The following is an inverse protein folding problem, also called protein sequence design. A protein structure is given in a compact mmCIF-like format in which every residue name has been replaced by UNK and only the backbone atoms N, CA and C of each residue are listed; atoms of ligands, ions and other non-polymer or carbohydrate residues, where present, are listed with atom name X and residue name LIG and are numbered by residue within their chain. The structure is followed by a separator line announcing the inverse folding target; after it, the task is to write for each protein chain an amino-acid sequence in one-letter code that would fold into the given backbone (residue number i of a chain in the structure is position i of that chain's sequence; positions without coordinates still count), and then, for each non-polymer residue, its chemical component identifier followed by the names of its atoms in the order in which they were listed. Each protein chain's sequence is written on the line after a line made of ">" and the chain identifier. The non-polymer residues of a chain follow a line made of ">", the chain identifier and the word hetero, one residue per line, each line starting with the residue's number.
data_IF_541495097630
#
_entry.id   IF_541495097630
#
_cell.length_a   1.000
_cell.length_b   1.000
_cell.length_c   1.000
_cell.angle_alpha   90.00
_cell.angle_beta   90.00
_cell.angle_gamma   90.00
#
_symmetry.space_group_name_H-M   'P 1'
#
loop_
_entity.id
_entity.type
_entity.pdbx_description
1 polymer ?
#
# COMPACT_ATOMS: atom_id res chain seq x y z
N UNK A 1 -37.17 54.48 13.45
CA UNK A 1 -36.42 54.06 12.89
C UNK A 1 -35.20 53.65 13.84
N UNK A 2 -35.21 52.29 14.54
CA UNK A 2 -34.35 51.93 15.29
C UNK A 2 -33.54 50.77 14.67
N UNK A 3 -32.42 50.95 14.18
CA UNK A 3 -31.05 49.97 13.63
C UNK A 3 -31.00 49.06 14.47
N UNK A 4 -31.00 47.33 14.72
CA UNK A 4 -30.60 46.63 15.54
C UNK A 4 -30.19 45.59 14.52
N UNK A 5 -28.43 46.26 15.15
CA UNK A 5 -27.13 45.69 14.86
C UNK A 5 -27.57 44.17 15.15
N UNK A 6 -27.03 43.18 14.39
CA UNK A 6 -26.59 41.88 14.90
C UNK A 6 -24.94 41.67 14.91
N UNK A 7 -24.74 41.12 16.11
CA UNK A 7 -23.29 41.12 16.33
C UNK A 7 -23.45 39.28 15.99
N UNK A 8 -22.72 39.47 15.10
CA UNK A 8 -22.22 37.60 14.81
C UNK A 8 -20.83 37.38 15.79
N UNK A 9 -21.17 36.69 16.22
CA UNK A 9 -20.52 35.96 17.24
C UNK A 9 -19.51 34.86 16.54
N UNK A 10 -18.37 35.34 16.12
CA UNK A 10 -17.10 33.96 15.08
C UNK A 10 -16.74 33.22 16.37
N UNK A 11 -17.55 32.47 16.59
CA UNK A 11 -16.92 31.10 17.50
C UNK A 11 -15.63 30.66 16.94
N UNK A 12 -14.65 31.05 17.01
CA UNK A 12 -13.66 30.19 16.47
C UNK A 12 -13.07 28.79 17.01
N UNK A 13 -13.62 27.67 16.47
CA UNK A 13 -13.27 26.61 17.45
C UNK A 13 -11.71 26.44 16.82
N UNK A 14 -10.80 26.23 18.15
CA UNK A 14 -9.34 26.15 17.71
C UNK A 14 -9.21 24.63 17.81
N UNK A 15 -9.19 24.07 16.66
CA UNK A 15 -8.78 22.78 16.38
C UNK A 15 -7.55 22.25 17.36
N UNK A 16 -7.40 21.57 18.62
CA UNK A 16 -6.13 21.71 18.68
C UNK A 16 -5.19 20.86 17.57
N UNK A 17 -4.02 21.34 17.96
CA UNK A 17 -3.07 20.69 17.02
C UNK A 17 -2.99 19.18 17.72
N UNK A 18 -2.76 18.27 16.66
CA UNK A 18 -2.72 16.99 17.26
C UNK A 18 -1.17 16.35 17.80
N UNK A 19 -1.06 15.84 19.25
CA UNK A 19 0.18 15.84 19.67
C UNK A 19 1.28 15.29 18.87
N UNK A 20 1.64 15.32 19.14
CA UNK A 20 3.32 14.75 17.84
C UNK A 20 3.95 14.25 19.21
N UNK A 21 4.32 12.71 18.42
CA UNK A 21 5.29 11.88 19.44
C UNK A 21 6.65 12.38 19.31
N UNK A 22 7.69 12.11 20.93
CA UNK A 22 8.64 13.09 21.13
C UNK A 22 9.58 11.53 21.79
N UNK A 23 10.85 11.83 21.01
CA UNK A 23 11.63 10.73 21.83
C UNK A 23 12.70 11.73 22.67
N UNK A 24 13.00 11.04 23.94
CA UNK A 24 14.22 11.47 24.72
C UNK A 24 14.47 10.69 25.87
N UNK A 25 15.58 10.64 26.43
CA UNK A 25 16.34 9.80 27.60
C UNK A 25 17.20 8.63 26.66
N UNK A 26 17.61 8.87 25.51
CA UNK A 26 18.14 7.27 24.90
C UNK A 26 19.33 6.71 25.53
N UNK A 27 19.68 5.81 26.05
CA UNK A 27 20.66 5.46 26.46
C UNK A 27 20.95 3.79 25.97
N UNK A 28 22.12 3.86 25.57
CA UNK A 28 22.51 2.26 25.36
C UNK A 28 23.73 1.76 25.56
N UNK A 29 23.04 0.08 26.01
CA UNK A 29 24.22 -0.64 26.62
C UNK A 29 24.99 -1.72 25.85
N UNK A 30 26.04 -1.54 26.00
CA UNK A 30 26.49 -2.33 24.78
C UNK A 30 27.51 -3.50 25.53
N UNK A 31 27.23 -4.62 26.36
CA UNK A 31 27.52 -5.80 27.12
C UNK A 31 26.94 -7.10 26.72
N UNK A 32 27.13 -7.50 25.91
CA UNK A 32 26.69 -8.77 25.46
C UNK A 32 25.18 -8.33 24.32
N UNK A 33 24.11 -8.38 24.81
CA UNK A 33 23.08 -8.27 23.96
C UNK A 33 22.87 -6.76 24.43
N UNK A 34 22.56 -6.12 23.53
CA UNK A 34 22.96 -4.35 23.31
C UNK A 34 21.26 -3.86 23.83
N UNK A 35 21.47 -3.14 25.20
CA UNK A 35 19.92 -2.76 24.91
C UNK A 35 19.71 -1.10 24.96
N UNK A 36 18.74 -0.91 24.01
CA UNK A 36 18.53 0.72 23.89
C UNK A 36 17.68 0.64 25.12
N UNK A 37 17.41 1.82 25.47
CA UNK A 37 16.50 2.53 26.79
C UNK A 37 15.80 4.04 26.37
N UNK A 38 14.85 4.19 26.36
CA UNK A 38 14.32 5.72 25.39
C UNK A 38 13.11 5.69 26.39
N UNK A 39 12.11 7.55 26.29
CA UNK A 39 11.39 7.68 26.68
C UNK A 39 10.29 8.21 25.72
N UNK A 40 9.25 7.56 25.45
CA UNK A 40 8.07 8.34 24.50
C UNK A 40 7.29 9.30 25.24
N UNK A 41 6.87 10.15 24.32
CA UNK A 41 6.13 11.58 24.96
C UNK A 41 4.93 11.85 24.20
N UNK A 42 4.32 12.71 25.06
CA UNK A 42 3.16 13.55 23.88
C UNK A 42 2.06 12.37 23.31
N UNK A 43 2.52 11.61 21.79
CA UNK A 43 1.57 10.87 21.40
C UNK A 43 1.89 9.49 21.01
N UNK A 44 1.31 8.12 21.06
CA UNK A 44 1.75 7.20 20.19
C UNK A 44 2.55 7.59 18.94
N UNK A 45 3.24 6.93 18.67
CA UNK A 45 4.19 6.88 17.54
C UNK A 45 4.86 5.47 17.37
N UNK A 46 5.28 5.30 15.42
CA UNK A 46 5.47 4.19 15.21
C UNK A 46 7.44 4.24 15.41
N UNK A 47 8.28 3.90 16.13
CA UNK A 47 9.68 3.94 16.46
C UNK A 47 10.23 3.14 15.47
N UNK A 48 11.05 3.43 15.01
CA UNK A 48 12.39 2.98 14.45
C UNK A 48 13.93 3.45 15.15
N UNK A 49 15.17 2.82 14.71
CA UNK A 49 16.35 3.19 15.48
C UNK A 49 17.37 3.07 14.23
N UNK A 50 18.34 3.41 14.63
CA UNK A 50 19.79 2.77 14.22
C UNK A 50 20.99 3.05 15.07
N UNK A 51 22.03 2.52 15.17
CA UNK A 51 23.47 2.32 15.79
C UNK A 51 24.63 3.03 14.82
N UNK A 52 25.18 4.27 15.74
CA UNK A 52 25.85 4.93 15.25
C UNK A 52 27.44 4.75 16.01
N UNK A 53 28.52 4.57 15.12
CA UNK A 53 29.93 4.43 15.26
C UNK A 53 30.19 5.49 15.02
N UNK A 54 31.13 6.57 16.01
CA UNK A 54 31.90 7.83 15.25
C UNK A 54 31.13 8.61 14.40
N UNK A 55 29.25 8.83 15.16
CA UNK A 55 28.62 9.40 13.70
C UNK A 55 28.38 8.67 12.79
N UNK A 56 28.71 7.96 12.48
CA UNK A 56 28.60 7.40 10.90
C UNK A 56 27.06 5.89 11.15
N UNK A 57 26.34 5.75 11.01
CA UNK A 57 25.49 4.32 10.94
C UNK A 57 26.04 3.05 10.35
N UNK A 58 25.69 2.20 11.18
CA UNK A 58 26.45 0.72 10.89
C UNK A 58 25.96 -0.08 9.69
N UNK A 59 24.32 0.88 9.18
CA UNK A 59 23.44 -0.17 8.28
C UNK A 59 22.53 -0.51 8.70
N UNK A 60 21.48 -0.10 7.93
CA UNK A 60 20.13 -0.82 8.75
C UNK A 60 20.00 -2.39 8.81
N UNK A 61 20.42 -2.96 7.57
CA UNK A 61 21.12 -4.30 7.71
C UNK A 61 21.43 -5.03 8.85
N UNK A 62 22.37 -4.13 9.07
CA UNK A 62 22.95 -4.56 10.68
C UNK A 62 21.79 -4.83 11.90
N UNK A 63 21.01 -4.40 12.09
CA UNK A 63 19.62 -4.04 12.82
C UNK A 63 18.32 -5.06 12.99
N UNK A 64 18.46 -5.54 11.88
CA UNK A 64 16.95 -6.26 11.31
C UNK A 64 16.37 -7.86 12.76
N UNK A 65 17.47 -8.23 13.50
CA UNK A 65 16.98 -8.88 14.37
C UNK A 65 16.64 -8.48 15.49
N UNK A 66 16.41 -6.43 15.62
CA UNK A 66 16.12 -6.03 16.91
C UNK A 66 14.53 -6.35 17.25
N UNK A 67 14.39 -6.55 18.19
CA UNK A 67 12.88 -6.90 19.40
C UNK A 67 12.20 -5.58 20.49
N UNK A 68 11.32 -5.92 20.60
CA UNK A 68 10.85 -5.43 21.92
C UNK A 68 9.75 -3.54 21.37
N UNK A 69 10.30 -2.69 21.85
CA UNK A 69 9.58 -1.18 21.13
C UNK A 69 9.88 -0.91 20.05
N UNK A 70 9.87 -1.40 19.15
CA UNK A 70 10.62 -1.07 17.67
C UNK A 70 9.76 -1.62 16.23
N UNK A 71 9.76 -1.00 15.39
CA UNK A 71 9.30 -1.01 14.08
C UNK A 71 7.62 -1.31 14.17
N UNK A 72 7.01 -0.78 14.71
CA UNK A 72 6.02 -1.07 15.67
C UNK A 72 4.78 0.67 16.14
N UNK A 73 3.89 0.71 16.39
CA UNK A 73 3.21 1.63 17.08
C UNK A 73 4.03 1.87 18.74
N UNK A 74 3.78 2.17 19.04
CA UNK A 74 4.60 2.45 20.72
C UNK A 74 3.81 3.22 21.01
N UNK A 75 3.32 3.21 22.49
CA UNK A 75 2.44 3.91 23.64
C UNK A 75 3.81 5.00 23.61
N UNK A 76 3.61 5.93 24.91
CA UNK A 76 4.05 6.77 25.55
C UNK A 76 4.24 5.87 26.98
N UNK A 77 5.53 6.35 27.60
CA UNK A 77 6.29 5.68 28.70
C UNK A 77 7.76 5.68 28.66
N UNK A 78 8.66 4.57 29.33
CA UNK A 78 9.46 4.06 29.15
C UNK A 78 9.55 3.05 28.38
N UNK A 79 10.60 2.94 27.69
CA UNK A 79 10.57 1.96 26.17
C UNK A 79 12.13 1.12 25.59
N UNK A 80 12.31 0.19 25.79
CA UNK A 80 12.85 -0.12 25.32
C UNK A 80 13.06 -1.15 23.96
N UNK A 81 14.33 -1.19 23.66
CA UNK A 81 14.49 -2.33 22.29
C UNK A 81 15.63 -2.74 22.68
N UNK A 82 15.94 -4.28 22.65
CA UNK A 82 16.54 -5.46 21.91
C UNK A 82 17.24 -5.46 21.17
N UNK A 83 18.68 -5.67 20.83
CA UNK A 83 19.45 -6.13 19.58
C UNK A 83 20.78 -7.03 20.02
N UNK A 84 20.88 -8.15 19.40
CA UNK A 84 21.79 -8.93 19.29
C UNK A 84 22.73 -8.55 18.30
N UNK A 85 23.76 -7.68 18.99
CA UNK A 85 24.93 -7.56 17.62
C UNK A 85 25.44 -8.72 16.78
N UNK A 86 25.86 -9.58 17.94
CA UNK A 86 26.31 -10.92 17.72
C UNK A 86 26.05 -11.51 16.65
N UNK A 87 25.00 -11.74 16.69
CA UNK A 87 24.03 -12.83 15.55
C UNK A 87 23.89 -12.11 14.18
N UNK A 88 24.05 -10.81 13.65
CA UNK A 88 23.98 -10.75 12.53
C UNK A 88 25.37 -9.74 11.99
N UNK A 89 26.08 -9.44 12.52
CA UNK A 89 27.69 -8.32 12.74
C UNK A 89 28.80 -9.40 13.38
N UNK A 90 29.03 -10.45 13.12
CA UNK A 90 29.77 -11.70 14.04
C UNK A 90 30.93 -11.01 13.74
N UNK A 91 32.10 -10.99 15.32
CA UNK A 91 33.32 -10.70 15.16
C UNK A 91 33.22 -8.99 15.43
N UNK A 92 32.24 -8.37 15.05
CA UNK A 92 32.54 -6.80 15.22
C UNK A 92 32.49 -6.67 16.70
N UNK A 93 33.26 -6.07 17.49
CA UNK A 93 33.87 -5.41 19.00
C UNK A 93 33.43 -4.18 18.72
N UNK A 94 32.08 -3.26 19.89
CA UNK A 94 32.75 -1.97 20.27
C UNK A 94 33.46 -1.40 20.92
N UNK A 95 34.73 -0.82 20.03
CA UNK A 95 36.42 -0.80 20.71
C UNK A 95 36.64 0.92 21.13
N UNK A 96 35.30 1.75 20.86
CA UNK A 96 35.38 3.22 20.75
C UNK A 96 34.06 3.53 21.97
N UNK A 97 34.25 4.31 22.94
CA UNK A 97 33.26 4.94 23.57
C UNK A 97 31.81 5.86 22.65
N UNK A 98 32.13 5.53 21.72
CA UNK A 98 31.29 7.04 20.58
C UNK A 98 30.07 6.20 19.67
N UNK A 99 29.91 4.72 20.75
CA UNK A 99 28.88 3.93 19.98
C UNK A 99 27.69 4.53 20.81
N UNK A 100 26.39 4.99 19.74
CA UNK A 100 25.27 4.99 20.37
C UNK A 100 24.19 4.81 19.07
N UNK A 101 23.14 4.53 20.14
CA UNK A 101 21.71 4.97 19.51
C UNK A 101 21.25 5.57 18.90
N UNK A 102 20.83 5.94 17.86
CA UNK A 102 19.60 6.94 17.56
C UNK A 102 17.83 6.40 17.13
N UNK A 103 17.48 6.67 18.30
CA UNK A 103 15.85 6.23 18.14
C UNK A 103 14.79 7.25 17.50
N UNK A 104 14.55 6.91 16.23
CA UNK A 104 12.96 7.80 15.36
C UNK A 104 11.99 7.68 15.51
N UNK A 105 11.06 8.65 16.34
CA UNK A 105 9.79 8.45 16.11
C UNK A 105 8.90 9.15 15.45
N UNK A 106 8.23 8.03 14.21
CA UNK A 106 6.96 8.72 13.65
C UNK A 106 6.05 8.82 13.53
N UNK A 107 5.48 9.68 13.53
CA UNK A 107 3.85 10.37 13.56
C UNK A 107 2.40 9.04 13.08
N UNK A 108 1.77 8.57 13.57
CA UNK A 108 0.98 7.34 12.95
C UNK A 108 0.48 7.74 11.84
N UNK A 109 -0.07 9.14 11.43
CA UNK A 109 -0.43 9.59 10.00
C UNK A 109 0.37 9.94 9.12
N UNK A 110 2.15 9.69 9.72
CA UNK A 110 3.11 10.09 8.70
C UNK A 110 4.24 8.66 8.33
N UNK A 111 3.72 7.63 8.93
CA UNK A 111 4.84 6.63 8.82
C UNK A 111 5.99 6.20 7.79
N UNK A 112 6.83 5.68 8.58
CA UNK A 112 7.99 5.34 7.51
C UNK A 112 7.39 4.64 6.00
N UNK A 113 8.67 4.56 5.16
CA UNK A 113 8.11 3.85 4.15
C UNK A 113 7.63 2.48 3.26
N UNK A 114 8.22 1.83 4.55
CA UNK A 114 7.64 0.12 4.44
C UNK A 114 6.99 -0.62 5.46
N UNK A 115 5.41 -1.15 4.92
CA UNK A 115 4.69 -1.46 5.71
C UNK A 115 4.94 -3.09 5.55
N UNK A 116 5.15 -4.16 6.44
CA UNK A 116 5.21 -5.40 6.63
C UNK A 116 4.09 -6.20 7.10
N UNK A 117 3.34 -7.22 6.92
CA UNK A 117 2.55 -7.68 7.70
C UNK A 117 2.62 -8.87 7.26
N UNK A 118 3.07 -10.03 9.04
CA UNK A 118 3.82 -11.20 8.48
C UNK A 118 2.22 -12.01 8.91
N UNK A 119 2.10 -12.90 7.39
CA UNK A 119 1.00 -13.49 7.73
C UNK A 119 0.72 -14.98 7.94
N UNK A 120 2.24 -15.42 8.41
CA UNK A 120 2.03 -16.39 8.96
C UNK A 120 1.88 -16.46 10.64
N UNK A 121 1.98 -15.30 10.60
CA UNK A 121 1.73 -15.19 12.65
C UNK A 121 0.11 -15.10 12.74
N UNK A 122 0.01 -15.32 13.84
CA UNK A 122 -2.09 -15.41 13.98
C UNK A 122 -2.18 -14.48 14.58
N UNK A 123 -1.77 -13.74 14.42
CA UNK A 123 -2.60 -12.26 15.13
C UNK A 123 -1.54 -11.12 13.34
N UNK A 124 -1.51 -11.70 12.62
CA UNK A 124 -0.62 -11.02 11.02
C UNK A 124 -0.16 -9.50 12.03
N UNK A 125 1.31 -9.87 12.29
CA UNK A 125 1.90 -9.10 13.30
C UNK A 125 2.41 -7.71 11.79
N UNK A 126 1.84 -6.47 12.41
CA UNK A 126 2.29 -5.80 11.50
C UNK A 126 3.65 -4.61 12.28
N UNK A 127 4.42 -4.43 11.02
CA UNK A 127 5.79 -3.84 11.59
C UNK A 127 5.99 -2.63 10.22
N UNK A 128 7.02 -1.98 10.82
CA UNK A 128 7.14 -0.40 9.96
C UNK A 128 8.25 -0.54 9.59
N UNK A 129 9.18 -0.15 8.53
CA UNK A 129 10.84 0.00 8.57
C UNK A 129 10.95 1.19 7.24
N UNK A 130 11.81 1.81 7.72
CA UNK A 130 12.32 3.29 7.14
C UNK A 130 12.57 2.82 5.83
N UNK A 131 13.52 1.59 5.44
CA UNK A 131 14.49 1.48 4.18
C UNK A 131 14.00 -0.03 4.15
N UNK A 132 13.79 -0.50 2.49
CA UNK A 132 14.22 -2.21 2.81
C UNK A 132 15.58 -2.56 3.10
N UNK A 133 16.78 -1.49 3.53
CA UNK A 133 17.51 -2.86 4.28
C UNK A 133 17.42 -2.92 5.24
N UNK A 134 16.14 -2.48 6.33
CA UNK A 134 15.90 -2.71 7.38
C UNK A 134 14.96 -3.45 7.55
N UNK A 135 14.59 -4.61 6.51
CA UNK A 135 13.43 -5.72 6.25
C UNK A 135 14.31 -6.92 6.86
N UNK A 136 14.03 -7.85 7.72
CA UNK A 136 14.52 -8.20 8.54
C UNK A 136 14.31 -9.80 7.89
N UNK A 137 13.72 -10.01 6.36
CA UNK A 137 13.41 -10.78 5.82
C UNK A 137 14.82 -10.78 3.97
N UNK A 138 15.34 -10.01 4.46
CA UNK A 138 16.87 -9.35 3.02
C UNK A 138 15.74 -8.26 1.99
N UNK A 139 17.16 -8.29 0.83
CA UNK A 139 16.27 -7.51 -0.22
C UNK A 139 14.76 -8.42 -0.79
N UNK A 140 14.00 -7.22 -1.32
CA UNK A 140 12.84 -7.68 -1.87
C UNK A 140 13.15 -8.45 -3.25
N UNK A 141 14.10 -8.05 -4.31
CA UNK A 141 14.23 -8.91 -5.43
C UNK A 141 14.36 -10.00 -5.61
N UNK A 142 13.63 -10.76 -5.83
CA UNK A 142 13.68 -12.17 -5.94
C UNK A 142 13.47 -13.15 -4.76
N UNK A 143 13.01 -12.48 -3.63
CA UNK A 143 12.79 -13.31 -2.27
C UNK A 143 11.13 -13.81 -2.02
N UNK A 144 11.15 -15.16 -1.96
CA UNK A 144 9.54 -15.52 -2.02
C UNK A 144 8.85 -15.65 -0.92
N UNK A 145 9.35 -14.87 0.17
CA UNK A 145 9.20 -14.49 1.36
C UNK A 145 7.78 -13.27 1.12
N UNK A 146 8.32 -12.29 0.71
CA UNK A 146 7.28 -10.78 0.35
C UNK A 146 6.85 -11.04 -0.89
N UNK A 147 6.57 -12.68 -1.66
CA UNK A 147 6.02 -12.99 -2.60
C UNK A 147 4.43 -13.81 -1.97
N UNK A 148 4.87 -14.34 -0.66
CA UNK A 148 3.82 -15.39 0.06
C UNK A 148 3.58 -15.09 1.21
N UNK A 149 4.72 -15.08 2.20
CA UNK A 149 4.11 -15.10 3.58
C UNK A 149 4.11 -13.95 4.52
N UNK A 150 4.64 -12.34 3.35
CA UNK A 150 4.51 -11.56 4.15
C UNK A 150 3.65 -10.24 2.79
N UNK A 151 2.72 -9.55 3.27
CA UNK A 151 2.08 -8.59 2.50
C UNK A 151 3.25 -7.27 2.77
N UNK A 152 4.02 -6.91 1.95
CA UNK A 152 4.89 -5.91 2.02
C UNK A 152 3.86 -4.75 1.64
N UNK A 153 3.93 -3.58 1.68
CA UNK A 153 3.01 -2.38 1.21
C UNK A 153 4.66 -1.20 1.43
N UNK A 154 4.22 -0.54 0.11
CA UNK A 154 5.33 0.64 0.38
C UNK A 154 4.34 2.16 -0.27
N UNK A 155 4.79 2.95 0.90
CA UNK A 155 4.40 4.12 1.35
C UNK A 155 4.44 5.37 -0.64
N UNK A 156 3.58 5.37 -1.09
CA UNK A 156 3.74 6.77 -1.91
C UNK A 156 3.55 7.64 -1.00
N UNK A 157 4.56 8.62 -1.69
CA UNK A 157 4.41 9.99 -1.04
C UNK A 157 3.24 11.45 -1.94
N UNK A 158 2.41 10.55 -2.22
CA UNK A 158 1.68 11.16 -3.77
C UNK A 158 0.97 12.62 -2.93
N UNK A 159 1.26 12.73 -1.87
CA UNK A 159 0.69 14.28 -1.42
C UNK A 159 1.39 15.43 -1.57
N UNK A 160 2.39 15.14 -1.82
CA UNK A 160 3.89 15.93 -2.63
C UNK A 160 3.83 15.70 -3.78
N UNK A 161 3.27 14.82 -4.66
CA UNK A 161 4.27 14.79 -6.39
C UNK A 161 2.56 15.24 -6.78
N UNK A 162 2.84 16.25 -7.91
CA UNK A 162 2.09 16.94 -8.78
C UNK A 162 2.05 15.88 -9.63
N UNK A 163 0.77 15.11 -9.88
CA UNK A 163 0.85 13.85 -10.95
C UNK A 163 -0.23 14.51 -12.05
N UNK A 164 -0.03 13.94 -13.55
CA UNK A 164 -0.73 13.67 -14.29
C UNK A 164 -1.77 12.08 -14.94
N UNK A 165 -2.61 11.94 -15.08
CA UNK A 165 -3.38 10.73 -15.44
C UNK A 165 -3.79 10.31 -16.54
N UNK A 166 -4.29 9.47 -17.46
CA UNK A 166 -4.26 9.62 -18.58
C UNK A 166 -3.22 9.78 -19.53
N UNK A 167 -3.87 9.92 -20.63
CA UNK A 167 -2.38 9.79 -22.07
C UNK A 167 -2.87 10.62 -23.23
N UNK A 168 -1.75 11.33 -23.46
CA UNK A 168 -2.14 12.69 -24.44
C UNK A 168 -2.67 12.02 -25.50
N UNK A 169 -3.51 12.56 -26.46
CA UNK A 169 -4.46 12.26 -27.29
C UNK A 169 -3.02 11.45 -28.67
N UNK A 170 -1.88 12.06 -28.74
CA UNK A 170 -0.21 11.70 -29.58
C UNK A 170 0.16 10.30 -28.82
N UNK A 171 -0.77 9.98 -28.19
CA UNK A 171 0.22 8.63 -27.41
C UNK A 171 -0.84 7.25 -28.25
N UNK A 172 0.67 6.44 -28.66
CA UNK A 172 -0.15 4.93 -29.36
C UNK A 172 -1.34 4.34 -29.02
N UNK A 173 -2.72 4.09 -29.60
CA UNK A 173 -3.71 3.56 -29.20
C UNK A 173 -4.18 4.28 -27.37
N UNK A 174 -4.27 5.45 -27.60
CA UNK A 174 -4.90 6.09 -26.62
C UNK A 174 -6.30 6.22 -27.07
N UNK A 175 -7.15 5.57 -25.47
CA UNK A 175 -8.71 5.65 -26.20
C UNK A 175 -9.57 7.07 -25.86
N UNK A 176 -9.92 8.06 -26.77
CA UNK A 176 -10.37 9.22 -26.23
C UNK A 176 -11.76 8.99 -25.51
N UNK A 177 -11.85 10.11 -24.64
CA UNK A 177 -12.94 9.89 -23.52
C UNK A 177 -12.75 9.24 -22.96
N UNK A 178 -11.83 8.01 -23.07
CA UNK A 178 -11.56 7.46 -21.81
C UNK A 178 -9.89 7.88 -21.03
N UNK A 179 -9.33 8.04 -21.80
CA UNK A 179 -7.73 8.35 -21.26
C UNK A 179 -7.72 9.64 -21.60
N UNK A 180 -8.00 10.54 -21.49
CA UNK A 180 -8.33 12.25 -21.35
C UNK A 180 -7.04 12.27 -20.57
N UNK A 181 -6.27 12.85 -20.83
CA UNK A 181 -4.93 13.57 -20.17
C UNK A 181 -5.18 14.36 -19.10
N UNK A 182 -5.21 14.41 -17.63
CA UNK A 182 -5.36 15.88 -16.66
C UNK A 182 -4.58 15.45 -15.47
N UNK A 183 -4.48 17.10 -14.68
CA UNK A 183 -3.52 16.82 -13.75
C UNK A 183 -4.67 16.39 -12.72
N UNK A 184 -4.31 15.70 -11.30
CA UNK A 184 -4.55 14.85 -10.42
C UNK A 184 -3.85 15.09 -9.18
N UNK A 185 -4.58 15.59 -8.24
CA UNK A 185 -4.23 16.14 -7.26
C UNK A 185 -4.15 14.78 -5.84
N UNK A 186 -3.32 14.33 -5.18
CA UNK A 186 -3.79 13.30 -4.40
C UNK A 186 -3.84 13.79 -3.22
N UNK A 187 -3.89 13.87 -1.78
CA UNK A 187 -4.36 15.11 -0.98
C UNK A 187 -3.56 13.96 0.16
N UNK A 188 -3.25 12.80 0.03
CA UNK A 188 -3.05 11.70 1.24
C UNK A 188 -2.34 10.86 0.46
N UNK A 189 -0.87 11.12 1.00
CA UNK A 189 -0.14 9.41 0.90
C UNK A 189 -0.83 8.38 1.37
N UNK A 190 -0.50 7.17 0.45
CA UNK A 190 -0.98 6.06 1.11
C UNK A 190 -0.28 4.69 0.68
N UNK A 191 -0.07 3.81 1.35
CA UNK A 191 0.58 2.05 0.94
C UNK A 191 -0.04 1.59 0.00
N UNK A 192 0.61 0.84 -0.59
CA UNK A 192 0.53 0.12 -1.71
C UNK A 192 1.20 -1.23 -1.95
N UNK A 193 0.42 -2.63 -1.99
CA UNK A 193 1.41 -3.69 -1.99
C UNK A 193 2.13 -3.94 -3.10
N UNK A 194 3.54 -4.23 -2.69
CA UNK A 194 4.28 -4.07 -4.19
C UNK A 194 4.04 -5.21 -4.97
N UNK A 195 3.29 -6.27 -4.70
CA UNK A 195 2.90 -7.25 -5.53
C UNK A 195 1.25 -7.10 -5.97
N UNK A 196 0.47 -7.75 -6.71
CA UNK A 196 -0.90 -7.85 -6.90
C UNK A 196 -0.38 -9.16 -5.46
N UNK A 197 -2.31 -9.58 -4.92
CA UNK A 197 -2.03 -10.37 -3.93
C UNK A 197 -1.71 -11.77 -4.62
N UNK A 198 -1.00 -12.91 -3.81
CA UNK A 198 -0.61 -13.99 -4.05
C UNK A 198 -2.00 -15.03 -4.09
N UNK A 199 -2.25 -15.92 -4.48
CA UNK A 199 -2.22 -16.96 -4.32
C UNK A 199 -2.34 -17.46 -2.06
N UNK A 200 -0.70 -17.74 -2.45
CA UNK A 200 -0.17 -17.95 -1.00
C UNK A 200 -1.48 -16.50 0.10
N UNK A 201 -0.75 -15.70 -0.28
CA UNK A 201 -1.06 -14.36 0.36
C UNK A 201 -2.49 -14.18 0.41
N UNK A 202 -3.36 -15.03 -0.31
CA UNK A 202 -5.12 -14.45 -0.23
C UNK A 202 -5.61 -15.66 0.94
N UNK A 203 -4.87 -17.00 0.97
CA UNK A 203 -4.96 -17.98 2.16
C UNK A 203 -4.84 -17.74 3.23
N UNK A 204 -3.82 -17.23 3.26
CA UNK A 204 -3.30 -16.92 4.38
C UNK A 204 -4.29 -15.79 5.31
N UNK A 205 -4.50 -14.94 4.49
CA UNK A 205 -5.34 -14.10 4.76
C UNK A 205 -6.33 -14.46 5.07
N UNK A 206 -6.80 -15.54 5.00
CA UNK A 206 -8.66 -16.23 4.74
C UNK A 206 -8.27 -17.36 6.09
N UNK A 207 -7.29 -18.19 5.71
CA UNK A 207 -7.57 -19.60 6.32
C UNK A 207 -6.79 -19.69 7.99
N UNK A 208 -5.96 -17.97 7.37
CA UNK A 208 -4.25 -18.27 8.79
C UNK A 208 -3.55 -19.04 8.34
N UNK A 209 -2.73 -19.43 9.22
CA UNK A 209 -0.96 -19.47 9.36
C UNK A 209 -1.14 -21.19 8.82
N UNK A 210 -2.01 -21.95 9.17
CA UNK A 210 -2.40 -23.65 8.93
C UNK A 210 -2.65 -23.61 6.97
N UNK A 211 -2.71 -23.04 6.62
CA UNK A 211 -3.12 -22.80 5.16
C UNK A 211 -1.73 -23.34 4.74
N UNK A 212 -1.92 -24.44 3.47
CA UNK A 212 -0.61 -24.98 2.93
C UNK A 212 -0.73 -24.66 1.31
N UNK A 213 -1.83 -23.47 1.00
CA UNK A 213 -1.50 -23.15 -0.39
C UNK A 213 0.64 -22.67 -0.47
N UNK A 214 0.73 -22.58 -1.80
CA UNK A 214 2.21 -22.35 -2.01
C UNK A 214 2.62 -21.48 -3.20
N UNK A 215 0.87 -21.21 -4.17
CA UNK A 215 1.27 -19.84 -4.91
C UNK A 215 1.37 -19.18 -5.07
N UNK A 216 2.67 -18.54 -6.01
CA UNK A 216 3.02 -16.89 -5.65
C UNK A 216 2.47 -16.17 -6.94
N UNK A 217 1.76 -16.72 -7.62
CA UNK A 217 1.30 -16.19 -8.99
C UNK A 217 -0.04 -15.64 -8.49
N UNK A 218 -0.82 -14.45 -9.07
CA UNK A 218 -1.69 -13.47 -8.35
C UNK A 218 -3.04 -14.46 -8.08
N UNK A 219 -3.46 -14.13 -6.89
CA UNK A 219 -5.17 -14.74 -7.06
C UNK A 219 -6.11 -14.39 -8.21
N UNK A 220 -7.10 -15.20 -8.39
CA UNK A 220 -7.95 -14.69 -9.09
C UNK A 220 -9.41 -16.02 -9.11
N UNK A 221 -10.40 -15.62 -9.53
CA UNK A 221 -11.88 -15.95 -9.35
C UNK A 221 -12.32 -15.38 -8.44
N UNK A 222 -11.54 -13.96 -7.88
CA UNK A 222 -12.41 -13.12 -7.16
C UNK A 222 -12.45 -11.91 -7.76
N UNK A 223 -14.42 -11.64 -7.61
CA UNK A 223 -15.15 -10.16 -7.89
C UNK A 223 -15.03 -9.09 -6.67
N UNK A 224 -14.53 -8.29 -7.08
CA UNK A 224 -15.07 -6.84 -6.30
C UNK A 224 -15.80 -6.82 -5.21
N UNK A 225 -17.20 -7.52 -5.70
CA UNK A 225 -18.68 -8.27 -4.58
C UNK A 225 -17.83 -8.63 -3.53
N UNK A 226 -17.46 -10.11 -4.12
CA UNK A 226 -16.80 -10.83 -3.07
C UNK A 226 -15.83 -10.04 -1.37
N UNK A 227 -14.75 -9.28 -2.40
CA UNK A 227 -13.39 -8.45 -1.75
C UNK A 227 -14.37 -7.77 -0.95
N UNK A 228 -15.33 -6.70 -0.94
CA UNK A 228 -15.72 -5.51 -0.83
C UNK A 228 -17.17 -5.74 -0.09
N UNK A 229 -18.13 -6.66 -0.78
CA UNK A 229 -19.51 -6.78 -0.18
C UNK A 229 -19.66 -7.76 0.76
N UNK A 230 -19.85 -8.50 0.02
CA UNK A 230 -20.15 -10.02 0.16
C UNK A 230 -18.79 -11.36 -0.34
N UNK A 231 -19.01 -12.30 0.35
CA UNK A 231 -18.07 -13.29 -0.13
C UNK A 231 -18.46 -14.33 -0.73
N UNK A 232 -20.25 -14.40 -0.82
CA UNK A 232 -20.47 -15.77 -1.58
C UNK A 232 -20.71 -15.04 -2.81
N UNK A 233 -20.42 -13.81 -3.41
CA UNK A 233 -20.45 -13.22 -4.52
C UNK A 233 -22.14 -13.44 -4.71
N UNK A 234 -23.26 -13.29 -3.92
CA UNK A 234 -24.58 -13.11 -4.38
C UNK A 234 -25.09 -11.63 -4.59
N UNK A 235 -25.41 -11.70 -5.91
CA UNK A 235 -26.32 -10.59 -6.40
C UNK A 235 -27.38 -10.17 -5.38
N UNK A 236 -27.36 -9.00 -5.17
CA UNK A 236 -27.95 -8.42 -4.54
C UNK A 236 -29.38 -8.01 -5.37
N UNK A 237 -29.88 -8.63 -6.28
CA UNK A 237 -30.91 -8.69 -7.55
C UNK A 237 -30.79 -7.04 -8.12
N UNK A 238 -32.03 -6.10 -8.70
CA UNK A 238 -32.24 -5.32 -8.76
C UNK A 238 -32.37 -3.86 -7.67
N UNK A 239 -32.57 -5.15 -6.41
CA UNK A 239 -32.35 -4.06 -5.12
C UNK A 239 -31.10 -4.49 -4.58
N UNK A 240 -30.10 -3.82 -4.82
CA UNK A 240 -29.07 -3.15 -3.73
C UNK A 240 -29.29 -2.49 -2.90
N UNK A 241 -29.15 -2.38 -1.85
CA UNK A 241 -29.41 -1.22 -0.81
C UNK A 241 -29.12 -0.07 -1.65
N UNK A 242 -29.76 0.67 -0.82
CA UNK A 242 -30.02 2.17 -1.70
C UNK A 242 -28.73 3.05 -1.18
N UNK A 243 -27.97 2.42 0.22
CA UNK A 243 -27.26 2.87 1.21
C UNK A 243 -25.73 2.53 0.60
N UNK A 244 -25.38 1.48 -0.14
CA UNK A 244 -23.98 1.17 -0.52
C UNK A 244 -23.57 3.01 -1.19
N UNK A 245 -22.95 3.71 -0.11
CA UNK A 245 -22.07 4.51 -0.30
C UNK A 245 -21.65 4.73 -2.12
N UNK A 246 -21.80 4.68 -2.96
CA UNK A 246 -21.07 4.11 -3.95
C UNK A 246 -19.48 5.15 -4.09
N UNK A 247 -19.18 6.10 -3.36
CA UNK A 247 -18.08 6.59 -3.12
C UNK A 247 -17.67 6.67 -1.82
N UNK A 248 -18.07 6.07 -0.88
CA UNK A 248 -17.49 5.67 0.20
C UNK A 248 -15.61 4.84 0.75
N UNK A 249 -15.25 5.45 0.66
CA UNK A 249 -13.73 4.33 0.60
C UNK A 249 -13.80 3.69 2.04
N UNK A 250 -14.55 4.54 3.20
CA UNK A 250 -14.83 3.41 4.03
C UNK A 250 -15.94 2.25 4.39
N UNK A 251 -16.85 2.16 3.42
CA UNK A 251 -17.74 1.19 3.35
C UNK A 251 -16.81 0.14 2.86
N UNK A 252 -17.38 -0.77 3.98
CA UNK A 252 -17.20 -2.36 3.30
C UNK A 252 -17.88 -3.24 4.08
N UNK A 253 -19.02 -4.14 3.54
CA UNK A 253 -19.94 -4.92 3.97
C UNK A 253 -19.29 -6.10 5.22
N UNK A 254 -20.42 -6.46 5.90
CA UNK A 254 -19.77 -6.80 7.21
C UNK A 254 -19.59 -8.22 6.99
N UNK A 255 -19.96 -8.79 5.62
CA UNK A 255 -19.53 -10.36 5.35
C UNK A 255 -19.24 -10.06 3.82
N UNK A 256 -17.87 -9.35 4.23
CA UNK A 256 -16.58 -9.45 3.08
C UNK A 256 -15.42 -9.80 3.06
N UNK A 257 -14.42 -10.22 2.66
CA UNK A 257 -12.86 -10.45 2.87
C UNK A 257 -12.35 -9.13 3.60
N UNK A 258 -12.52 -8.23 3.23
CA UNK A 258 -11.77 -6.84 3.40
C UNK A 258 -11.66 -6.84 4.76
N UNK A 259 -13.51 -7.31 4.94
CA UNK A 259 -13.60 -6.62 6.63
C UNK A 259 -12.90 -7.38 7.56
N UNK A 260 -12.82 -8.79 7.29
CA UNK A 260 -12.24 -9.58 7.65
C UNK A 260 -10.72 -9.84 7.90
N UNK A 261 -10.34 -9.33 6.44
CA UNK A 261 -8.45 -8.71 6.78
C UNK A 261 -8.31 -7.72 7.54
N UNK A 262 -9.15 -6.35 7.45
CA UNK A 262 -8.97 -5.08 8.41
C UNK A 262 -9.43 -6.25 10.21
N UNK A 263 -10.33 -6.68 10.19
CA UNK A 263 -10.15 -7.36 11.66
C UNK A 263 -8.87 -8.27 12.10
N UNK A 264 -8.64 -9.24 11.17
CA UNK A 264 -7.81 -9.96 11.67
C UNK A 264 -5.96 -8.76 11.74
N UNK A 265 -5.91 -7.86 11.18
CA UNK A 265 -4.64 -6.95 10.56
C UNK A 265 -4.67 -5.57 11.67
N UNK A 266 -5.39 -5.40 11.77
CA UNK A 266 -5.97 -3.80 12.24
C UNK A 266 -5.88 -3.03 11.77
N UNK A 267 -5.13 -3.26 10.31
CA UNK A 267 -5.14 -2.27 9.24
C UNK A 267 -6.30 -1.92 7.74
N UNK A 268 -6.44 -0.53 7.95
CA UNK A 268 -7.59 0.06 6.77
C UNK A 268 -7.76 -0.54 5.41
N UNK A 269 -7.36 -2.02 5.09
CA UNK A 269 -6.78 -2.36 3.87
C UNK A 269 -8.21 -2.10 2.90
N UNK A 270 -7.84 -1.36 1.57
CA UNK A 270 -8.91 -1.55 0.97
C UNK A 270 -7.94 -2.33 -0.61
N UNK A 271 -9.02 -2.19 -1.92
CA UNK A 271 -8.27 -1.87 -3.31
C UNK A 271 -7.81 0.09 -3.69
N UNK A 272 -6.88 0.20 -4.68
CA UNK A 272 -6.46 1.50 -4.51
C UNK A 272 -8.15 2.59 -5.70
N UNK A 273 -8.00 3.27 -5.36
CA UNK A 273 -8.51 4.29 -6.45
C UNK A 273 -7.81 3.78 -8.30
N UNK A 274 -8.59 4.06 -8.61
CA UNK A 274 -7.72 4.25 -10.38
C UNK A 274 -6.72 5.12 -10.87
N UNK A 275 -6.96 6.41 -9.69
CA UNK A 275 -5.69 7.48 -9.56
C UNK A 275 -4.32 6.87 -8.77
N UNK A 276 -4.48 6.44 -7.78
CA UNK A 276 -4.04 5.55 -6.95
C UNK A 276 -3.10 4.76 -7.61
N UNK A 277 -3.92 3.81 -8.49
CA UNK A 277 -2.81 2.85 -8.80
C UNK A 277 -2.30 3.29 -9.96
N UNK A 278 -2.88 4.27 -10.62
CA UNK A 278 -1.97 4.92 -11.87
C UNK A 278 -0.67 5.71 -11.71
N UNK A 279 -1.07 6.80 -10.54
CA UNK A 279 -0.06 7.32 -10.12
C UNK A 279 1.09 6.23 -9.81
N UNK A 280 0.79 5.56 -8.56
CA UNK A 280 1.73 4.25 -8.46
C UNK A 280 2.36 3.45 -9.60
N UNK A 281 1.39 2.99 -10.75
CA UNK A 281 1.86 2.82 -11.66
C UNK A 281 3.20 3.79 -12.79
N UNK A 282 2.87 4.87 -12.73
CA UNK A 282 4.05 5.71 -13.66
C UNK A 282 5.62 5.88 -12.92
N UNK A 283 4.87 5.99 -11.30
CA UNK A 283 6.03 6.10 -10.79
C UNK A 283 7.31 7.34 -10.56
N UNK A 284 6.44 8.50 -11.03
CA UNK A 284 7.08 9.42 -11.84
C UNK A 284 7.50 9.90 -12.52
N UNK A 285 6.89 8.59 -13.96
CA UNK A 285 7.36 8.40 -15.60
C UNK A 285 5.73 9.44 -16.29
N UNK A 286 6.12 9.35 -17.45
CA UNK A 286 5.18 10.41 -18.17
C UNK A 286 5.02 9.58 -19.05
N UNK A 287 5.61 8.62 -19.65
CA UNK A 287 5.73 7.79 -20.74
C UNK A 287 4.01 6.44 -21.01
N UNK A 288 3.88 5.84 -21.81
CA UNK A 288 2.88 4.96 -21.86
C UNK A 288 3.30 3.81 -20.89
N UNK A 289 4.41 3.71 -20.46
CA UNK A 289 5.06 2.39 -19.46
C UNK A 289 6.18 2.88 -18.61
N UNK A 290 6.36 2.43 -17.63
CA UNK A 290 7.54 3.12 -17.06
C UNK A 290 8.77 2.20 -17.31
N UNK A 291 9.14 1.51 -18.39
CA UNK A 291 10.31 0.86 -18.75
C UNK A 291 10.10 0.14 -20.29
N UNK A 292 11.06 -0.31 -20.71
CA UNK A 292 10.57 -1.36 -22.26
C UNK A 292 10.21 -2.33 -21.33
N UNK A 293 8.53 -3.02 -22.27
CA UNK A 293 7.94 -4.06 -22.19
C UNK A 293 8.37 -4.91 -22.24
N UNK A 294 9.15 -5.65 -22.38
CA UNK A 294 10.14 -7.09 -22.42
C UNK A 294 10.74 -7.17 -21.09
N UNK A 295 11.15 -5.67 -20.52
CA UNK A 295 11.48 -5.75 -19.04
C UNK A 295 10.97 -5.58 -17.99
N UNK A 296 9.54 -5.76 -17.94
CA UNK A 296 8.20 -5.21 -17.16
C UNK A 296 7.17 -6.47 -16.97
N UNK A 297 7.31 -6.91 -18.34
CA UNK A 297 5.84 -7.95 -18.15
C UNK A 297 6.31 -8.85 -19.58
N UNK A 298 5.65 -10.07 -19.16
CA UNK A 298 5.52 -11.42 -20.87
C UNK A 298 4.50 -11.01 -21.21
N UNK A 299 4.74 -10.37 -22.63
CA UNK A 299 3.73 -10.17 -23.22
C UNK A 299 2.96 -11.46 -23.62
N UNK A 300 3.52 -12.46 -23.81
CA UNK A 300 3.17 -13.79 -24.47
C UNK A 300 3.00 -14.79 -23.48
N UNK A 301 2.88 -14.62 -21.98
CA UNK A 301 2.65 -15.65 -20.99
C UNK A 301 1.08 -16.03 -21.17
N UNK A 302 0.87 -17.37 -21.22
CA UNK A 302 -0.66 -18.22 -20.97
C UNK A 302 -1.40 -17.70 -20.37
N UNK A 303 -2.89 -18.27 -20.21
CA UNK A 303 -3.40 -17.51 -19.09
C UNK A 303 -3.70 -17.64 -18.10
N UNK A 304 -2.79 -18.69 -17.51
CA UNK A 304 -2.47 -19.09 -16.34
C UNK A 304 -2.01 -17.68 -14.88
N UNK A 305 -1.73 -16.69 -15.82
CA UNK A 305 -1.01 -16.22 -14.98
C UNK A 305 0.92 -16.28 -14.95
N UNK A 306 1.52 -15.36 -14.23
CA UNK A 306 2.97 -16.53 -13.87
C UNK A 306 2.85 -15.69 -12.46
N UNK A 307 4.26 -16.21 -11.40
CA UNK A 307 4.49 -15.78 -10.53
C UNK A 307 4.76 -14.08 -10.39
N UNK A 308 4.63 -13.64 -9.57
CA UNK A 308 4.60 -11.99 -9.08
C UNK A 308 6.00 -11.87 -9.14
N UNK A 309 6.60 -10.62 -9.98
CA UNK A 309 8.01 -10.11 -9.42
C UNK A 309 8.91 -10.71 -10.07
N UNK A 310 8.69 -11.41 -11.17
CA UNK A 310 9.87 -11.94 -12.41
C UNK A 310 10.70 -10.99 -13.16
N UNK A 311 9.68 -9.81 -13.38
CA UNK A 311 10.19 -8.54 -14.08
C UNK A 311 10.43 -7.70 -12.97
N UNK A 312 11.39 -6.51 -13.80
CA UNK A 312 11.57 -5.39 -13.46
C UNK A 312 10.49 -4.42 -12.60
N UNK A 313 10.58 -4.31 -11.57
CA UNK A 313 9.38 -2.99 -10.61
C UNK A 313 9.50 -1.62 -11.42
N UNK A 314 8.86 -0.65 -11.14
CA UNK A 314 8.97 0.92 -11.18
C UNK A 314 10.15 1.37 -10.36
N UNK A 315 9.99 2.48 -10.76
CA UNK A 315 11.39 3.31 -9.37
C UNK A 315 10.41 3.61 -7.91
N UNK A 316 9.96 3.23 -7.66
CA UNK A 316 8.86 2.93 -6.42
C UNK A 316 9.14 1.46 -5.82
N UNK A 317 9.75 0.73 -6.81
CA UNK A 317 9.91 -1.18 -6.41
C UNK A 317 8.64 -1.65 -6.25
N UNK A 318 7.32 -1.17 -6.83
CA UNK A 318 6.32 -1.78 -7.77
C UNK A 318 6.56 -2.84 -8.56
N UNK A 319 6.37 -4.03 -8.67
CA UNK A 319 5.97 -5.18 -9.28
C UNK A 319 4.65 -5.47 -10.45
N UNK A 320 4.64 -6.14 -11.50
CA UNK A 320 3.39 -6.12 -12.12
C UNK A 320 2.46 -5.55 -11.84
N UNK A 321 2.78 -4.29 -12.34
CA UNK A 321 1.69 -3.05 -12.58
C UNK A 321 1.51 -2.93 -13.79
N UNK A 322 1.84 -3.81 -14.94
CA UNK A 322 1.70 -3.88 -16.36
C UNK A 322 1.66 -5.22 -17.18
N UNK A 323 0.84 -6.05 -17.16
CA UNK A 323 1.10 -7.23 -17.21
C UNK A 323 0.23 -8.15 -16.34
N UNK A 324 0.61 -9.35 -16.21
CA UNK A 324 0.06 -10.54 -15.34
C UNK A 324 -1.27 -10.59 -15.65
N UNK A 325 -1.85 -9.46 -14.66
CA UNK A 325 -3.37 -9.45 -14.32
C UNK A 325 -4.29 -8.08 -14.05
N UNK A 326 -5.35 -8.07 -14.78
CA UNK A 326 -6.42 -6.84 -14.67
C UNK A 326 -6.46 -6.91 -12.93
N UNK A 327 -6.10 -5.99 -12.47
CA UNK A 327 -6.22 -5.32 -10.79
C UNK A 327 -7.50 -4.65 -10.54
N UNK A 328 -8.61 -5.23 -10.06
CA UNK A 328 -9.80 -4.48 -9.62
C UNK A 328 -9.11 -2.87 -8.53
N UNK A 329 -9.74 -1.83 -9.14
CA UNK A 329 -9.90 -0.73 -8.18
C UNK A 329 -11.29 -0.41 -7.75
N UNK A 330 -11.46 0.03 -6.63
CA UNK A 330 -12.43 1.38 -6.10
C UNK A 330 -13.67 2.11 -7.49
N UNK A 331 -13.30 2.32 -8.03
CA UNK A 331 -13.87 3.20 -9.23
C UNK A 331 -15.17 2.97 -9.81
N UNK A 332 -16.33 3.23 -9.51
CA UNK A 332 -17.42 3.07 -11.31
C UNK A 332 -16.78 3.58 -12.48
N UNK A 333 -16.71 2.52 -13.31
CA UNK A 333 -16.26 2.55 -15.32
C UNK A 333 -16.71 3.80 -15.23
N UNK A 334 -15.90 4.54 -16.14
CA UNK A 334 -17.17 5.68 -17.15
C UNK A 334 -15.91 5.65 -18.68
N UNK A 335 -16.30 5.93 -19.46
CA UNK A 335 -15.85 6.45 -20.61
C UNK A 335 -16.02 7.98 -21.33
N UNK A 336 -16.27 8.57 -20.14
CA UNK A 336 -16.29 9.96 -20.19
C UNK A 336 -15.90 11.05 -19.14
N UNK A 337 -14.68 10.79 -19.19
CA UNK A 337 -13.52 11.44 -18.48
C UNK A 337 -13.30 12.96 -19.49
N UNK A 338 -13.34 14.08 -18.45
CA UNK A 338 -12.81 15.37 -18.78
C UNK A 338 -11.29 15.53 -18.68
N UNK A 339 -10.97 16.52 -19.60
CA UNK A 339 -9.41 17.36 -19.08
C UNK A 339 -9.33 17.99 -17.83
N UNK A 340 -10.66 18.25 -17.37
CA UNK A 340 -10.42 19.04 -15.86
C UNK A 340 -9.45 18.53 -15.29
N UNK A 341 -8.58 19.24 -14.47
CA UNK A 341 -8.24 19.05 -13.08
C UNK A 341 -8.77 18.02 -11.85
N UNK A 342 -8.83 17.32 -11.14
CA UNK A 342 -9.09 16.63 -10.30
C UNK A 342 -8.18 16.41 -8.71
N UNK A 343 -9.26 16.26 -7.85
CA UNK A 343 -8.45 16.35 -6.51
C UNK A 343 -9.22 14.93 -5.82
N UNK A 344 -8.33 13.86 -5.68
CA UNK A 344 -8.85 12.79 -5.00
C UNK A 344 -9.65 12.06 -5.83
N UNK A 345 -9.79 11.34 -6.87
CA UNK A 345 -11.04 11.52 -7.88
C UNK A 345 -11.62 10.05 -7.14
N UNK A 346 -12.72 9.39 -7.12
CA UNK A 346 -12.96 8.32 -6.69
C UNK A 346 -13.83 7.49 -7.83
N UNK A 347 -13.96 8.18 -8.88
CA UNK A 347 -14.17 7.87 -10.62
C UNK A 347 -15.68 8.68 -10.72
N UNK A 348 -16.47 7.54 -11.26
CA UNK A 348 -17.85 7.94 -11.50
C UNK A 348 -18.79 7.56 -10.19
N UNK A 349 -20.32 8.06 -9.98
CA UNK A 349 -20.52 8.03 -8.75
C UNK A 349 -21.83 6.64 -8.91
N UNK A 350 -21.72 6.04 -10.29
CA UNK A 350 -22.35 5.02 -10.58
C UNK A 350 -22.11 4.45 -12.36
N UNK A 351 -22.51 3.10 -12.29
CA UNK A 351 -22.55 2.68 -13.61
C UNK A 351 -23.77 1.90 -13.97
N UNK A 352 -25.00 2.08 -14.71
CA UNK A 352 -25.60 1.04 -14.98
C UNK A 352 -25.60 -0.19 -15.28
N UNK A 353 -24.13 -1.19 -15.54
CA UNK A 353 -23.80 -2.18 -16.01
C UNK A 353 -22.78 -2.31 -14.44
N UNK A 354 -22.99 -2.08 -13.64
CA UNK A 354 -22.31 -1.83 -12.29
C UNK A 354 -20.69 -2.30 -12.17
N UNK A 355 -19.80 -2.02 -13.66
CA UNK A 355 -18.67 -1.89 -14.12
C UNK A 355 -17.62 -0.92 -12.69
N UNK A 356 -16.89 -1.87 -12.31
CA UNK A 356 -15.66 -1.39 -11.57
C UNK A 356 -14.51 -1.08 -12.59
N UNK A 357 -13.52 0.05 -12.12
CA UNK A 357 -12.30 0.14 -12.66
C UNK A 357 -11.55 -1.31 -12.87
N UNK A 358 -10.48 -0.85 -13.84
CA UNK A 358 -9.47 -2.88 -13.72
C UNK A 358 -8.63 -1.74 -14.93
N UNK A 359 -7.11 -1.78 -13.91
CA UNK A 359 -6.62 -1.81 -14.63
C UNK A 359 -5.20 -3.19 -14.47
N UNK A 360 -3.94 -2.53 -14.91
CA UNK A 360 -2.86 -3.87 -15.21
C UNK A 360 -2.84 -4.37 -16.31
N UNK A 361 -3.74 -4.50 -17.13
CA UNK A 361 -4.25 -5.79 -18.30
C UNK A 361 -3.50 -7.02 -18.10
N UNK A 362 -4.58 -7.82 -18.79
CA UNK A 362 -4.34 -9.37 -18.86
C UNK A 362 -3.73 -9.84 -19.91
N UNK A 363 -2.61 -10.55 -20.34
CA UNK A 363 -2.16 -10.78 -21.56
C UNK A 363 -3.04 -11.93 -22.49
N UNK A 364 -3.29 -11.49 -23.12
CA UNK A 364 -2.97 -12.79 -24.25
C UNK A 364 -3.02 -12.22 -25.63
N UNK A 365 -1.72 -12.23 -26.26
CA UNK A 365 -0.86 -11.88 -27.42
C UNK A 365 -1.78 -10.79 -28.05
N UNK A 366 -2.98 -10.30 -28.06
CA UNK A 366 -3.69 -10.01 -28.82
C UNK A 366 -3.83 -8.24 -28.24
N UNK A 367 -3.67 -8.56 -26.89
CA UNK A 367 -3.73 -6.65 -26.13
C UNK A 367 -2.77 -5.90 -25.68
N UNK A 368 -1.66 -6.40 -26.89
CA UNK A 368 -0.18 -5.19 -26.77
C UNK A 368 -0.43 -3.93 -26.25
N UNK A 369 -1.37 -3.36 -27.44
CA UNK A 369 -1.92 -2.27 -27.36
C UNK A 369 -2.74 -1.83 -25.91
N UNK A 370 -3.26 -2.39 -24.54
CA UNK A 370 -3.48 -1.73 -23.81
C UNK A 370 -2.25 -1.88 -22.39
N UNK A 371 -1.29 -2.46 -22.82
CA UNK A 371 -0.19 -2.53 -21.63
C UNK A 371 0.49 -1.06 -21.67
N UNK A 372 -0.42 -0.19 -21.23
CA UNK A 372 -0.11 0.99 -20.51
C UNK A 372 -0.29 1.80 -19.53
N UNK A 373 -0.32 2.37 -18.82
CA UNK A 373 -0.39 2.90 -17.55
C UNK A 373 -1.65 3.73 -17.29
N UNK A 374 -2.23 4.53 -18.43
CA UNK A 374 -3.07 4.80 -18.65
C UNK A 374 -4.64 4.46 -19.02
N UNK A 375 -3.98 3.21 -19.01
CA UNK A 375 -5.39 2.15 -20.08
C UNK A 375 -6.04 1.64 -18.87
N UNK A 376 -6.87 1.21 -18.78
CA UNK A 376 -8.08 1.17 -17.79
C UNK A 376 -9.43 0.37 -18.89
N UNK A 377 -9.88 -0.32 -18.25
CA UNK A 377 -11.78 -0.90 -18.85
C UNK A 377 -12.55 -1.39 -17.67
N UNK A 378 -13.75 -1.58 -17.80
CA UNK A 378 -14.80 -1.71 -17.07
C UNK A 378 -15.11 -2.94 -16.81
N UNK A 379 -14.82 -4.37 -16.12
CA UNK A 379 -15.30 -5.03 -15.51
C UNK A 379 -16.69 -5.34 -14.27
N UNK A 380 -17.68 -6.26 -14.60
CA UNK A 380 -19.10 -6.11 -13.28
C UNK A 380 -18.20 -6.69 -12.39
N UNK A 381 -19.27 -6.22 -11.45
CA UNK A 381 -18.12 -6.02 -9.94
C UNK A 381 -18.92 -7.25 -9.59
N UNK A 382 -19.38 -8.64 -10.22
CA UNK A 382 -19.44 -9.69 -10.29
C UNK A 382 -18.89 -11.00 -10.93
N UNK A 383 -18.04 -10.26 -11.83
CA UNK A 383 -17.23 -11.43 -12.59
C UNK A 383 -16.11 -11.74 -11.76
N UNK A 384 -16.20 -12.93 -11.70
CA UNK A 384 -15.31 -14.32 -11.39
C UNK A 384 -14.11 -14.38 -12.83
N UNK A 385 -12.94 -14.57 -12.83
CA UNK A 385 -12.21 -14.94 -13.80
C UNK A 385 -10.74 -15.35 -13.68
N UNK A 386 -10.12 -15.86 -14.39
CA UNK A 386 -8.46 -16.22 -14.54
C UNK A 386 -7.99 -14.60 -15.00
N UNK A 387 -8.44 -13.58 -15.49
CA UNK A 387 -8.57 -12.33 -15.73
C UNK A 387 -7.73 -11.51 -14.87
N UNK A 388 -8.77 -11.83 -13.56
CA UNK A 388 -8.90 -10.50 -12.78
C UNK A 388 -8.15 -10.78 -11.28
N UNK A 389 -7.15 -10.25 -10.78
CA UNK A 389 -6.96 -9.85 -9.39
C UNK A 389 -7.05 -9.05 -8.83
N UNK A 390 -6.45 -8.86 -7.89
CA UNK A 390 -6.04 -7.43 -7.03
C UNK A 390 -4.91 -7.11 -6.36
N UNK A 391 -4.54 -5.77 -6.08
CA UNK A 391 -3.60 -5.47 -5.02
C UNK A 391 -4.62 -4.63 -3.66
N UNK A 392 -3.59 -4.95 -2.81
CA UNK A 392 -4.14 -4.43 -1.40
C UNK A 392 -3.70 -2.43 -1.72
N UNK A 393 -4.33 -1.96 -1.31
CA UNK A 393 -3.95 0.25 -0.76
C UNK A 393 -4.76 0.30 0.62
N UNK A 394 -3.95 0.94 1.51
CA UNK A 394 -3.87 2.01 2.70
C UNK A 394 -3.65 3.06 2.45
N UNK A 395 -4.73 4.16 2.28
CA UNK A 395 -4.82 5.53 2.17
C UNK A 395 -4.84 6.19 3.57
N UNK A 396 -3.50 7.16 3.56
CA UNK A 396 -3.39 7.59 4.75
C UNK A 396 -3.84 8.98 5.47
N UNK A 397 -4.70 9.16 6.51
CA UNK A 397 -5.31 10.08 7.09
C UNK A 397 -4.31 11.79 6.45
#
# INVERSE_FOLDING_TARGET
>A
MKRTVFAFLLVGGMVAAAAVPRVSNVTMTSYGKCRINYTLSEAPGIVTFEVLTNDVPIGAECLTNAVGDVNRVVEPGARTINWDASEIWPGHKFRTPSVKARVTVWPTNAPPDWLAVDLTSADCSVTYYASEAALPWGRISGNPKYKGDVLLMRKIPASHVLSFIGSPETEANHLAGRETRRMCTLTNDFYIGIYPVTFRQFYLLNDGPSSTEARLAPVFNQSYNMLRYHRDNTHFGTSRPVDFPTTSRTFVGGNSRLRDWRTRTGLELDLPTAAQWEVACRAGTDGPTYAALDLICNSNAGASGYEVGLYQPNSWQLYDMIGNRYEFCLDYFSDNITSEAVTDPLGATSDASFRRVIRGTYHTGTYSTHMRAAFFTGSADINQGQAYGFRLCITLP
#
